data_IF_699223271773
#
_entry.id   IF_699223271773
#
_cell.length_a   1.000
_cell.length_b   1.000
_cell.length_c   1.000
_cell.angle_alpha   90.00
_cell.angle_beta   90.00
_cell.angle_gamma   90.00
#
_symmetry.space_group_name_H-M   'P 1'
#
loop_
_entity.id
_entity.type
_entity.pdbx_description
1 polymer ?
#
# COMPACT_ATOMS: atom_id res chain seq x y z
N UNK A 1 8.42 0.48 -9.22
CA UNK A 1 8.17 -0.19 -7.95
C UNK A 1 6.93 0.22 -6.92
N UNK A 2 7.70 1.92 -6.97
CA UNK A 2 6.77 2.81 -5.70
C UNK A 2 5.26 2.46 -6.45
N UNK A 3 5.03 2.67 -7.77
CA UNK A 3 3.64 2.63 -7.92
C UNK A 3 3.08 1.57 -7.43
N UNK A 4 3.88 -0.13 -7.96
CA UNK A 4 3.16 -1.36 -7.41
C UNK A 4 2.72 -1.52 -5.98
N UNK A 5 3.61 -0.69 -5.37
CA UNK A 5 2.99 -0.75 -3.54
C UNK A 5 2.10 0.12 -3.01
N UNK A 6 2.51 0.97 -3.86
CA UNK A 6 0.89 2.03 -3.64
C UNK A 6 -0.51 1.24 -4.35
N UNK A 7 -0.39 0.47 -5.66
CA UNK A 7 -1.55 -0.07 -5.87
C UNK A 7 -2.05 -1.08 -5.47
N UNK A 8 -0.67 -1.67 -4.56
CA UNK A 8 -1.41 -2.88 -3.69
C UNK A 8 -2.23 -2.87 -2.15
N UNK A 9 -1.00 -1.49 -2.25
CA UNK A 9 -1.96 -1.06 -0.20
C UNK A 9 -3.46 -0.80 -0.80
N UNK A 10 -3.67 -0.17 -1.71
CA UNK A 10 -5.11 0.42 -2.12
C UNK A 10 -5.76 -0.47 -2.25
N UNK A 11 -5.35 -1.31 -3.00
CA UNK A 11 -6.41 -2.69 -3.69
C UNK A 11 -6.68 -3.51 -2.28
N UNK A 12 -5.53 -3.66 -1.13
CA UNK A 12 -6.03 -4.89 -0.38
C UNK A 12 -6.34 -3.75 0.53
N UNK A 13 -6.56 -1.89 0.62
CA UNK A 13 -6.88 -0.98 1.65
C UNK A 13 -8.63 -1.46 1.67
N UNK A 14 -8.85 -0.97 -0.02
CA UNK A 14 -10.06 -1.02 -0.42
C UNK A 14 -10.96 -1.93 -0.06
N UNK A 15 -10.53 -3.72 -0.28
CA UNK A 15 -11.13 -4.53 -0.80
C UNK A 15 -11.80 -5.37 0.06
N UNK A 16 -10.54 -5.49 1.52
CA UNK A 16 -10.53 -6.44 2.72
C UNK A 16 -11.75 -5.92 3.61
N UNK A 17 -11.94 -4.54 3.77
CA UNK A 17 -13.13 -4.45 4.47
C UNK A 17 -14.68 -4.20 3.86
N UNK A 18 -14.31 -4.72 2.59
CA UNK A 18 -16.24 -5.14 2.51
C UNK A 18 -16.19 -6.18 1.99
N UNK A 19 -15.37 -7.02 2.25
CA UNK A 19 -15.51 -8.78 1.66
C UNK A 19 -15.17 -9.26 0.51
N UNK A 20 -14.35 -8.06 -0.12
CA UNK A 20 -13.95 -9.03 -1.35
C UNK A 20 -12.67 -8.86 -1.67
N UNK A 21 -11.95 -9.74 -1.03
CA UNK A 21 -10.97 -11.08 0.03
C UNK A 21 -10.95 -11.98 0.49
N UNK A 22 -10.28 -13.11 -0.02
CA UNK A 22 -10.25 -13.94 0.49
C UNK A 22 -9.89 -14.36 1.75
N UNK A 23 -10.13 -15.35 2.54
CA UNK A 23 -9.50 -15.84 3.94
C UNK A 23 -8.01 -14.90 4.32
N UNK A 24 -7.05 -15.17 3.23
CA UNK A 24 -6.11 -14.40 3.65
C UNK A 24 -5.64 -13.31 2.88
N UNK A 25 -6.73 -12.14 3.36
CA UNK A 25 -6.92 -11.17 3.09
C UNK A 25 -6.32 -10.47 1.52
N UNK A 26 -6.24 -11.67 0.54
CA UNK A 26 -6.10 -11.21 -0.63
C UNK A 26 -7.31 -11.23 -1.37
N UNK A 27 -7.33 -9.74 -2.27
CA UNK A 27 -8.12 -9.99 -3.12
C UNK A 27 -9.07 -10.64 -4.37
N UNK A 28 -10.16 -10.81 -4.67
CA UNK A 28 -10.65 -11.23 -5.76
C UNK A 28 -10.03 -10.92 -6.95
N UNK A 29 -9.40 -12.14 -7.94
CA UNK A 29 -9.52 -11.75 -9.14
C UNK A 29 -7.94 -10.66 -8.91
N UNK A 30 -6.66 -10.73 -8.44
CA UNK A 30 -5.43 -9.55 -7.88
C UNK A 30 -4.97 -9.33 -9.08
N UNK A 31 -4.41 -10.52 -9.94
CA UNK A 31 -3.79 -10.70 -11.13
C UNK A 31 -4.20 -9.79 -12.45
N UNK A 32 -5.63 -9.62 -12.28
CA UNK A 32 -6.47 -8.86 -13.25
C UNK A 32 -5.87 -7.61 -12.91
N UNK A 33 -6.57 -7.00 -11.52
CA UNK A 33 -6.34 -5.82 -11.25
C UNK A 33 -4.65 -5.33 -11.33
N UNK A 34 -4.16 -5.85 -10.68
CA UNK A 34 -2.35 -5.72 -11.26
C UNK A 34 -2.01 -5.74 -12.48
N UNK A 35 -2.72 -6.74 -13.78
CA UNK A 35 -2.53 -6.28 -14.76
C UNK A 35 -3.04 -5.06 -15.87
N UNK A 36 -4.69 -4.31 -15.10
CA UNK A 36 -4.89 -3.35 -15.60
C UNK A 36 -4.90 -2.28 -15.18
N UNK A 37 -4.01 -2.34 -13.91
CA UNK A 37 -3.11 -1.09 -13.45
C UNK A 37 -1.63 -1.22 -14.34
N UNK A 38 -0.98 -2.43 -14.56
CA UNK A 38 -0.03 -2.25 -15.56
C UNK A 38 -0.02 -1.61 -17.12
N UNK A 39 -1.12 -2.02 -17.34
CA UNK A 39 -1.50 -1.79 -18.64
C UNK A 39 -1.74 -0.42 -18.73
N UNK A 40 -2.83 0.44 -17.37
CA UNK A 40 -2.84 1.89 -17.68
C UNK A 40 -1.93 2.50 -17.34
N UNK A 41 -0.79 2.55 -16.66
CA UNK A 41 0.51 2.99 -16.45
C UNK A 41 1.16 3.04 -17.66
N UNK A 42 1.32 1.89 -18.70
CA UNK A 42 2.16 1.69 -19.90
C UNK A 42 1.36 2.67 -20.85
N UNK A 43 0.07 2.89 -20.90
CA UNK A 43 -0.74 3.83 -21.90
C UNK A 43 -0.82 5.43 -20.77
N UNK A 44 -0.70 5.85 -20.01
CA UNK A 44 -0.07 6.87 -19.11
C UNK A 44 1.03 7.53 -20.07
N UNK A 45 2.04 6.65 -19.48
CA UNK A 45 3.57 7.12 -19.88
C UNK A 45 3.66 7.05 -21.66
N UNK A 46 2.88 6.43 -22.53
CA UNK A 46 2.53 6.88 -24.32
C UNK A 46 2.16 8.30 -24.19
N UNK A 47 1.29 8.75 -23.69
CA UNK A 47 0.32 10.06 -23.38
C UNK A 47 1.52 11.02 -22.60
N UNK A 48 2.81 10.27 -22.04
CA UNK A 48 3.19 11.40 -21.49
C UNK A 48 3.13 12.35 -20.04
N UNK A 49 1.97 11.28 -19.40
CA UNK A 49 1.16 11.80 -17.93
C UNK A 49 2.19 11.02 -16.96
N UNK A 50 2.17 11.49 -15.97
CA UNK A 50 2.68 10.87 -15.03
C UNK A 50 2.16 9.09 -14.56
N UNK A 51 2.90 8.14 -13.74
CA UNK A 51 2.40 6.53 -13.51
C UNK A 51 0.95 6.88 -13.04
N UNK A 52 -0.21 5.81 -13.65
CA UNK A 52 -1.36 5.62 -13.80
C UNK A 52 -1.46 4.98 -12.28
N UNK A 53 -2.06 4.73 -11.11
CA UNK A 53 -2.35 4.19 -10.06
C UNK A 53 -3.38 4.45 -9.45
N UNK A 54 -3.84 2.92 -8.98
CA UNK A 54 -5.15 3.24 -8.07
C UNK A 54 -5.36 4.05 -7.12
N UNK A 55 -6.05 4.87 -7.13
CA UNK A 55 -7.00 5.97 -6.14
C UNK A 55 -7.45 5.39 -4.60
N UNK A 56 -7.32 5.84 -3.53
CA UNK A 56 -7.98 5.51 -2.02
C UNK A 56 -9.30 5.74 -2.30
N UNK A 57 -9.36 6.71 -2.85
CA UNK A 57 -10.77 7.31 -2.84
C UNK A 57 -11.95 6.73 -3.24
N UNK A 58 -11.02 5.76 -4.29
CA UNK A 58 -12.50 4.45 -4.85
C UNK A 58 -13.15 3.70 -3.77
N UNK A 59 -12.15 3.29 -2.80
CA UNK A 59 -13.09 2.92 -1.56
C UNK A 59 -14.65 3.71 -1.04
N UNK A 60 -14.66 4.66 -1.28
CA UNK A 60 -16.28 5.29 -1.36
C UNK A 60 -16.90 5.20 -2.03
N UNK A 61 -16.71 4.48 -3.31
CA UNK A 61 -17.25 4.11 -4.22
C UNK A 61 -17.58 2.72 -4.11
N UNK A 62 -16.91 2.15 -3.90
CA UNK A 62 -17.04 0.61 -3.12
C UNK A 62 -18.07 0.45 -1.99
N UNK A 63 -17.89 1.22 -0.87
CA UNK A 63 -18.62 0.66 0.45
C UNK A 63 -20.31 1.95 -0.26
N UNK A 64 -20.33 2.35 -1.03
CA UNK A 64 -21.46 2.40 -1.74
C UNK A 64 -22.26 1.75 -2.42
N UNK A 65 -21.27 0.13 -2.56
CA UNK A 65 -22.11 -0.79 -3.39
C UNK A 65 -21.57 -0.66 -4.50
N UNK A 66 -20.64 -0.16 -5.33
CA UNK A 66 -19.95 -0.34 -6.37
C UNK A 66 -19.08 -1.27 -6.77
N UNK A 67 -19.56 -2.50 -7.28
CA UNK A 67 -18.67 -3.97 -7.31
C UNK A 67 -18.37 -4.20 -8.75
N UNK A 68 -18.64 -3.63 -9.88
CA UNK A 68 -19.05 -3.97 -11.61
C UNK A 68 -18.44 -3.01 -11.86
N UNK A 69 -16.77 -3.28 -13.65
CA UNK A 69 -16.31 -2.70 -14.16
C UNK A 69 -17.46 -1.09 -14.64
N UNK A 70 -18.95 -1.40 -14.43
CA UNK A 70 -19.63 0.11 -14.85
C UNK A 70 -19.50 0.76 -13.72
N UNK A 71 -19.39 0.99 -12.51
CA UNK A 71 -18.60 2.09 -12.03
C UNK A 71 -17.71 2.70 -12.02
N UNK A 72 -16.14 1.80 -12.62
CA UNK A 72 -15.25 2.69 -13.02
C UNK A 72 -15.43 3.38 -14.73
N UNK A 73 -16.46 3.10 -15.02
CA UNK A 73 -16.65 3.52 -16.71
C UNK A 73 -17.69 4.72 -16.17
N UNK A 74 -18.02 4.60 -15.21
CA UNK A 74 -19.07 5.74 -15.04
C UNK A 74 -18.40 6.91 -14.30
N UNK A 75 -17.42 6.45 -13.90
CA UNK A 75 -16.39 7.47 -13.23
C UNK A 75 -15.32 7.84 -14.31
N UNK A 76 -14.72 7.55 -14.97
CA UNK A 76 -14.38 7.91 -16.28
C UNK A 76 -15.15 8.83 -17.38
N UNK A 77 -16.59 8.49 -17.67
CA UNK A 77 -17.11 9.72 -17.87
C UNK A 77 -17.44 10.89 -16.94
N UNK A 78 -17.54 10.81 -15.97
CA UNK A 78 -17.17 11.78 -15.40
C UNK A 78 -16.05 12.52 -15.50
N UNK A 79 -14.82 11.64 -15.04
CA UNK A 79 -14.02 12.78 -15.37
C UNK A 79 -13.44 13.60 -17.04
N UNK A 80 -14.43 12.72 -18.09
CA UNK A 80 -14.26 13.29 -19.13
C UNK A 80 -15.38 14.98 -19.26
N UNK A 81 -15.98 14.65 -18.54
CA UNK A 81 -16.73 15.81 -18.26
C UNK A 81 -16.62 17.24 -17.75
N UNK A 82 -15.83 16.40 -16.44
CA UNK A 82 -15.13 17.61 -15.84
C UNK A 82 -13.70 18.05 -16.34
N UNK A 83 -13.41 17.66 -17.34
CA UNK A 83 -13.00 18.71 -18.46
C UNK A 83 -13.36 19.60 -18.71
N UNK A 84 -14.45 19.53 -19.27
CA UNK A 84 -15.11 20.91 -19.57
C UNK A 84 -15.93 21.57 -18.28
N UNK A 85 -16.10 21.16 -17.62
CA UNK A 85 -16.29 21.68 -15.85
C UNK A 85 -15.53 22.64 -15.27
N UNK A 86 -14.07 22.35 -15.88
CA UNK A 86 -12.88 22.84 -15.11
C UNK A 86 -12.71 24.02 -14.52
N UNK A 87 -13.35 25.12 -14.89
CA UNK A 87 -13.38 26.76 -14.31
C UNK A 87 -14.16 26.38 -12.78
N UNK A 88 -15.22 25.47 -13.06
CA UNK A 88 -16.52 25.05 -11.74
C UNK A 88 -15.38 24.46 -10.57
N UNK A 89 -14.78 23.05 -11.15
CA UNK A 89 -14.13 22.38 -10.41
C UNK A 89 -13.01 23.31 -9.84
N UNK A 90 -12.01 24.14 -10.64
CA UNK A 90 -10.74 24.37 -10.34
C UNK A 90 -11.65 25.95 -8.67
N UNK A 91 -12.47 26.03 -8.49
CA UNK A 91 -13.16 27.00 -7.66
C UNK A 91 -12.92 26.24 -6.61
N UNK A 92 -13.29 24.88 -6.31
CA UNK A 92 -13.35 24.21 -4.98
C UNK A 92 -12.30 24.27 -4.08
N UNK A 93 -12.20 24.94 -2.61
CA UNK A 93 -11.14 25.04 -2.14
C UNK A 93 -10.71 24.19 -1.42
N UNK A 94 -9.47 23.84 -1.42
CA UNK A 94 -9.11 23.14 -0.56
C UNK A 94 -9.17 22.14 0.43
N UNK A 95 -9.86 23.17 1.64
CA UNK A 95 -10.36 22.48 2.86
C UNK A 95 -11.21 21.52 2.49
N UNK A 96 -12.52 21.78 1.10
CA UNK A 96 -13.68 20.83 1.36
C UNK A 96 -13.28 19.55 0.67
N UNK A 97 -12.29 19.65 -0.23
CA UNK A 97 -11.51 18.44 -0.86
C UNK A 97 -10.13 17.68 0.48
N UNK A 98 -10.62 18.30 1.51
CA UNK A 98 -9.22 17.39 2.22
C UNK A 98 -10.81 17.02 3.72
N UNK A 99 -11.90 17.19 3.95
CA UNK A 99 -12.91 17.06 4.03
C UNK A 99 -13.09 15.41 3.96
N UNK A 100 -13.36 15.10 2.11
CA UNK A 100 -13.77 14.52 1.75
C UNK A 100 -12.76 12.59 1.98
N UNK A 101 -11.62 13.68 1.97
CA UNK A 101 -10.11 12.30 2.22
C UNK A 101 -9.82 11.97 3.46
N UNK A 102 -10.51 12.86 4.43
CA UNK A 102 -10.82 12.36 6.40
C UNK A 102 -12.35 11.24 5.98
N UNK A 103 -13.00 11.52 5.51
CA UNK A 103 -14.45 10.36 5.27
C UNK A 103 -13.79 9.47 4.85
N UNK A 104 -12.93 9.25 3.61
CA UNK A 104 -12.25 8.07 3.55
C UNK A 104 -11.26 7.59 4.22
N UNK A 105 -10.19 8.17 4.84
CA UNK A 105 -9.66 7.56 5.96
C UNK A 105 -10.46 7.06 7.03
N UNK A 106 -11.62 7.23 7.46
CA UNK A 106 -12.22 6.55 8.49
C UNK A 106 -12.76 5.20 8.11
N UNK A 107 -13.48 5.35 6.70
CA UNK A 107 -13.45 4.05 6.29
C UNK A 107 -12.49 3.07 5.91
N UNK A 108 -11.64 3.13 5.83
CA UNK A 108 -10.00 2.42 5.80
C UNK A 108 -9.48 2.20 6.89
N UNK A 109 -9.92 3.12 8.17
CA UNK A 109 -9.78 2.41 9.70
C UNK A 109 -10.16 0.92 10.19
N UNK A 110 -11.14 0.76 9.45
CA UNK A 110 -11.54 -0.36 9.56
C UNK A 110 -10.75 -1.72 8.97
N UNK A 111 -9.90 -1.57 8.21
CA UNK A 111 -8.79 -2.59 7.57
C UNK A 111 -7.55 -3.06 9.24
N UNK A 112 -7.73 -1.50 9.95
CA UNK A 112 -6.56 -1.91 11.12
C UNK A 112 -6.61 -3.10 11.77
N UNK A 113 -8.23 -3.22 12.27
CA UNK A 113 -8.84 -4.16 13.17
C UNK A 113 -8.11 -5.28 13.00
N UNK A 114 -8.32 -5.90 11.01
CA UNK A 114 -7.57 -7.49 10.97
C UNK A 114 -6.26 -7.44 10.80
N UNK A 115 -5.31 -6.72 11.28
CA UNK A 115 -3.86 -6.22 11.52
C UNK A 115 -3.79 -7.38 12.81
N UNK A 116 -3.30 -8.75 12.57
CA UNK A 116 -3.06 -9.37 13.45
C UNK A 116 -1.42 -8.82 14.33
N UNK A 117 -1.39 -8.16 15.45
CA UNK A 117 0.00 -7.29 16.13
C UNK A 117 0.43 -8.25 16.87
N UNK A 118 0.39 -9.88 16.40
CA UNK A 118 0.78 -10.30 17.77
C UNK A 118 2.46 -10.13 17.33
N UNK A 119 3.03 -9.97 18.97
CA UNK A 119 4.49 -10.18 19.08
C UNK A 119 5.15 -8.84 18.58
N UNK A 120 5.99 -8.30 19.03
CA UNK A 120 7.02 -7.26 18.83
C UNK A 120 7.62 -7.62 17.59
N UNK A 121 7.65 -8.59 17.16
CA UNK A 121 7.99 -8.84 15.21
C UNK A 121 7.21 -8.06 14.41
N UNK A 122 6.07 -8.31 14.82
CA UNK A 122 4.81 -7.76 13.73
C UNK A 122 4.42 -6.06 14.45
N UNK A 123 4.37 -5.91 15.58
CA UNK A 123 3.94 -4.65 16.00
C UNK A 123 5.11 -3.60 15.70
N UNK A 124 6.25 -4.24 15.79
CA UNK A 124 7.45 -2.39 15.63
C UNK A 124 7.32 -2.48 14.46
N UNK A 125 7.24 -3.23 13.05
CA UNK A 125 6.76 -2.82 11.99
C UNK A 125 5.70 -1.77 11.78
N UNK A 126 4.53 -2.37 11.88
CA UNK A 126 3.64 -1.65 11.85
C UNK A 126 3.57 -0.39 12.58
N UNK A 127 3.52 -0.65 13.75
CA UNK A 127 4.30 1.01 14.35
C UNK A 127 5.03 2.00 13.58
N UNK A 128 5.80 1.80 13.03
CA UNK A 128 6.73 2.42 12.09
C UNK A 128 6.14 3.43 11.13
N UNK A 129 5.58 1.87 10.10
CA UNK A 129 5.07 2.32 8.82
C UNK A 129 3.80 3.76 9.09
N UNK A 130 3.19 3.61 10.16
CA UNK A 130 1.62 4.17 10.32
C UNK A 130 2.46 5.59 10.93
N UNK A 131 3.71 5.71 11.58
CA UNK A 131 4.15 6.66 12.32
C UNK A 131 4.75 7.77 10.61
N UNK A 132 5.49 6.72 10.47
CA UNK A 132 6.42 7.36 9.19
C UNK A 132 5.99 7.85 8.23
N UNK A 133 4.59 7.27 7.59
CA UNK A 133 3.78 8.53 6.91
C UNK A 133 3.70 9.35 7.04
N UNK A 134 2.91 9.94 7.94
CA UNK A 134 2.58 11.58 8.27
C UNK A 134 4.30 11.90 8.55
N UNK A 135 4.85 11.62 9.30
CA UNK A 135 6.20 12.05 9.53
C UNK A 135 7.33 12.58 8.29
N UNK A 136 7.17 11.46 7.52
CA UNK A 136 7.95 11.74 5.90
C UNK A 136 7.00 11.97 4.49
N UNK A 137 6.00 12.24 5.28
CA UNK A 137 4.91 12.92 3.57
C UNK A 137 4.85 12.14 2.72
N UNK A 138 5.48 11.20 2.84
CA UNK A 138 5.21 10.06 1.80
C UNK A 138 5.34 8.38 1.95
N UNK A 139 4.21 7.92 1.51
CA UNK A 139 3.74 6.24 1.41
C UNK A 139 4.73 5.54 1.51
N UNK A 140 5.40 5.64 0.41
CA UNK A 140 6.84 4.93 -0.08
C UNK A 140 7.79 4.79 1.14
N UNK A 141 8.07 6.07 1.61
CA UNK A 141 9.13 6.41 2.90
C UNK A 141 8.99 5.85 4.10
N UNK A 142 7.53 5.38 4.19
CA UNK A 142 6.51 4.62 5.55
C UNK A 142 6.59 3.63 5.02
N UNK A 143 6.42 2.64 3.90
CA UNK A 143 6.48 1.44 3.85
C UNK A 143 7.83 1.14 3.90
N UNK A 144 8.98 1.61 3.62
CA UNK A 144 10.42 1.57 3.27
C UNK A 144 10.70 1.21 5.01
N UNK A 145 10.58 2.27 5.53
CA UNK A 145 10.99 2.18 6.92
C UNK A 145 10.29 0.66 7.53
N UNK A 146 8.95 0.76 7.73
CA UNK A 146 8.22 -0.69 8.44
C UNK A 146 9.05 -2.13 7.85
N UNK A 147 9.17 -2.13 6.24
CA UNK A 147 9.83 -3.36 5.87
C UNK A 147 11.38 -3.45 6.08
N UNK A 148 11.98 -2.47 6.45
CA UNK A 148 13.73 -2.38 7.17
C UNK A 148 13.41 -2.93 8.34
N UNK A 149 12.61 -2.09 9.07
CA UNK A 149 12.66 -2.59 9.96
C UNK A 149 12.21 -3.86 10.53
N UNK A 150 11.20 -4.20 9.66
CA UNK A 150 11.05 -6.21 9.79
C UNK A 150 11.91 -6.98 9.91
N UNK A 151 12.48 -6.91 8.58
CA UNK A 151 14.07 -7.46 8.12
C UNK A 151 15.17 -7.45 8.91
N UNK A 152 14.98 -6.34 9.71
CA UNK A 152 16.18 -5.86 10.57
C UNK A 152 16.01 -6.54 12.30
N UNK A 153 14.54 -6.86 12.33
CA UNK A 153 13.91 -7.46 14.06
C UNK A 153 14.03 -8.74 13.51
N UNK A 154 13.84 -9.13 12.20
CA UNK A 154 13.87 -10.68 12.45
C UNK A 154 14.85 -11.32 12.11
N UNK A 155 16.37 -10.39 11.18
CA UNK A 155 17.39 -11.24 11.67
C UNK A 155 18.21 -11.12 13.09
N UNK A 156 17.82 -9.81 14.03
CA UNK A 156 18.03 -10.32 15.10
C UNK A 156 17.47 -11.73 15.65
N UNK A 157 16.81 -11.51 15.47
CA UNK A 157 16.00 -12.86 16.10
C UNK A 157 16.54 -14.35 15.89
N UNK A 158 17.03 -14.31 14.29
CA UNK A 158 17.54 -15.22 13.92
C UNK A 158 19.10 -15.03 14.44
N UNK A 159 19.57 -14.47 14.58
CA UNK A 159 20.89 -14.27 15.39
C UNK A 159 21.09 -15.29 16.96
N UNK A 160 19.69 -14.52 17.47
CA UNK A 160 19.86 -14.57 19.11
C UNK A 160 19.29 -16.45 18.82
N UNK A 161 18.56 -16.72 17.80
CA UNK A 161 17.89 -18.00 17.73
C UNK A 161 19.34 -19.35 17.50
N UNK A 162 20.04 -18.18 16.51
CA UNK A 162 21.49 -19.03 16.66
C UNK A 162 22.35 -19.69 17.28
N UNK A 163 22.49 -18.10 18.05
CA UNK A 163 23.32 -18.36 19.70
C UNK A 163 23.20 -19.09 20.57
N UNK A 164 21.60 -19.00 20.85
CA UNK A 164 20.68 -20.11 21.78
C UNK A 164 21.32 -21.88 21.04
N UNK A 165 20.82 -21.78 20.00
CA UNK A 165 20.62 -23.23 19.65
C UNK A 165 22.63 -23.91 19.30
N UNK A 166 23.57 -23.03 19.34
CA UNK A 166 24.60 -23.24 19.48
C UNK A 166 24.97 -23.30 21.04
N UNK A 167 24.26 -22.85 22.10
CA UNK A 167 24.70 -22.84 23.34
C UNK A 167 24.80 -24.42 24.05
N UNK A 168 23.02 -24.14 23.44
CA UNK A 168 21.67 -24.99 24.65
C UNK A 168 21.19 -26.61 23.25
N UNK A 169 21.61 -26.45 21.72
CA UNK A 169 21.14 -27.65 20.80
C UNK A 169 19.86 -27.87 20.96
N UNK A 170 18.96 -26.98 21.43
CA UNK A 170 17.15 -27.46 21.69
C UNK A 170 16.69 -27.24 20.52
N UNK A 171 16.89 -26.32 19.84
CA UNK A 171 16.18 -25.62 18.66
C UNK A 171 16.99 -25.25 17.42
N UNK A 172 16.47 -25.71 16.52
CA UNK A 172 16.68 -25.37 14.83
C UNK A 172 16.79 -23.64 14.40
N UNK A 173 17.33 -22.94 14.36
CA UNK A 173 17.09 -21.90 14.16
C UNK A 173 15.59 -21.52 12.73
N UNK A 174 14.77 -21.21 12.87
CA UNK A 174 13.51 -21.43 11.46
C UNK A 174 14.16 -19.76 10.83
N UNK A 175 14.36 -19.95 9.50
CA UNK A 175 14.22 -18.85 8.98
C UNK A 175 13.18 -18.36 8.14
N UNK A 176 12.38 -17.91 8.49
CA UNK A 176 10.80 -16.97 8.03
C UNK A 176 10.85 -16.07 6.67
N UNK A 177 11.73 -15.43 6.61
CA UNK A 177 11.72 -14.13 5.54
C UNK A 177 12.05 -14.76 4.43
N UNK A 178 11.26 -14.86 3.27
CA UNK A 178 11.18 -15.03 2.37
C UNK A 178 11.99 -14.45 1.23
N UNK A 179 12.72 -14.82 0.31
CA UNK A 179 13.92 -14.31 -0.54
C UNK A 179 13.40 -12.94 -0.87
N UNK A 180 12.28 -12.93 -1.42
CA UNK A 180 11.52 -11.76 -1.73
C UNK A 180 11.70 -10.54 -1.46
N UNK A 181 10.99 -10.97 0.26
CA UNK A 181 11.14 -10.02 1.10
C UNK A 181 12.75 -8.89 1.13
N UNK A 182 13.43 -9.89 1.03
CA UNK A 182 15.18 -9.35 0.81
C UNK A 182 15.26 -8.90 -0.14
N UNK A 183 15.19 -9.11 -1.52
CA UNK A 183 14.93 -8.49 -2.29
C UNK A 183 14.98 -7.08 -2.55
N UNK A 184 13.04 -6.85 -1.89
CA UNK A 184 12.54 -5.71 -1.69
C UNK A 184 13.14 -4.42 -0.88
N UNK A 185 13.49 -5.25 0.56
CA UNK A 185 14.44 -4.49 1.59
C UNK A 185 15.64 -4.18 0.90
N UNK A 186 16.74 -4.18 0.29
CA UNK A 186 17.70 -4.13 -0.47
C UNK A 186 17.19 -2.79 -1.38
N UNK A 187 16.20 -3.11 -2.24
CA UNK A 187 15.97 -2.10 -3.14
C UNK A 187 15.63 -0.72 -2.24
N UNK A 188 14.92 -1.15 -1.29
CA UNK A 188 14.66 -0.19 -0.43
C UNK A 188 15.91 0.88 -0.10
N UNK A 189 16.58 0.33 0.13
CA UNK A 189 18.16 0.60 1.21
C UNK A 189 18.83 1.73 0.01
N UNK A 190 18.98 0.91 -1.46
CA UNK A 190 19.36 1.43 -2.50
C UNK A 190 18.61 2.65 -2.58
N UNK A 191 17.23 2.57 -2.81
CA UNK A 191 16.73 3.81 -2.89
C UNK A 191 16.87 5.34 -1.84
N UNK A 192 16.99 5.06 -0.55
CA UNK A 192 17.57 5.64 0.82
C UNK A 192 18.72 6.17 0.00
N UNK A 193 19.94 5.15 -0.27
CA UNK A 193 21.42 5.93 -0.16
C UNK A 193 21.20 6.65 -1.65
N UNK A 194 20.62 6.29 -2.71
CA UNK A 194 21.04 7.00 -3.89
C UNK A 194 19.64 7.95 -3.86
N UNK A 195 20.43 9.34 -3.73
CA UNK A 195 19.95 10.35 -3.15
C UNK A 195 18.74 11.44 -4.64
N UNK A 196 18.03 11.34 -4.81
CA UNK A 196 17.08 11.34 -6.21
C UNK A 196 17.42 12.71 -6.36
N UNK A 197 18.07 12.63 -7.28
CA UNK A 197 19.11 14.28 -8.16
C UNK A 197 17.85 14.05 -9.36
N UNK A 198 16.88 14.62 -8.55
CA UNK A 198 15.44 15.26 -9.71
C UNK A 198 14.66 16.05 -9.02
#
# INVERSE_FOLDING_TARGET
>A
MIDMFDTMGTVVGCCVPVGLADENDKPFHYNGIMMSDSIATCTGALFGTSTVTTFVESGSGIAAGGRTGLTALSCAFFFILSIFLFPLIASIPGPAAASALLYVGCLMLKGITNLKIDGVKNAVPAFLTIAMMPLAYSITDGIGFGLLSYVIIDLCIYIVSAIKYACTKKEKPVWDLHPVTIIVAVLFVVYFFVPTVF
#
